data_IF_859406922915
#
_entry.id   IF_859406922915
#
_cell.length_a   1.000
_cell.length_b   1.000
_cell.length_c   1.000
_cell.angle_alpha   90.00
_cell.angle_beta   90.00
_cell.angle_gamma   90.00
#
_symmetry.space_group_name_H-M   'P 1'
#
loop_
_entity.id
_entity.type
_entity.pdbx_description
1 polymer ?
#
# COMPACT_ATOMS: atom_id res chain seq x y z
N UNK A 1 54.83 9.51 -26.41
CA UNK A 1 53.77 9.34 -27.61
C UNK A 1 52.77 8.36 -27.85
N UNK A 2 51.89 8.46 -27.27
CA UNK A 2 51.00 6.59 -27.48
C UNK A 2 49.53 7.43 -27.71
N UNK A 3 49.68 7.52 -29.30
CA UNK A 3 48.04 7.77 -29.92
C UNK A 3 47.11 6.58 -29.82
N UNK A 4 46.23 6.61 -28.98
CA UNK A 4 45.34 5.31 -29.18
C UNK A 4 43.88 6.17 -29.82
N UNK A 5 43.86 5.22 -31.04
CA UNK A 5 42.11 5.92 -31.72
C UNK A 5 41.47 5.02 -31.11
N UNK A 6 40.57 5.97 -31.44
CA UNK A 6 38.92 5.84 -30.84
C UNK A 6 37.97 5.43 -32.14
N UNK A 7 37.96 3.77 -31.84
CA UNK A 7 37.30 2.91 -32.78
C UNK A 7 35.34 3.53 -32.63
N UNK A 8 34.65 4.00 -33.49
CA UNK A 8 33.26 4.75 -33.52
C UNK A 8 32.61 3.51 -33.88
N UNK A 9 31.92 2.27 -33.10
CA UNK A 9 31.15 1.40 -33.32
C UNK A 9 29.90 2.02 -33.52
N UNK A 10 29.23 2.14 -34.45
CA UNK A 10 27.98 2.40 -34.93
C UNK A 10 27.07 1.13 -34.87
N UNK A 11 26.24 1.18 -33.51
CA UNK A 11 24.70 -0.26 -34.06
C UNK A 11 23.71 0.21 -34.77
N UNK A 12 23.41 0.15 -36.07
CA UNK A 12 21.92 0.46 -36.45
C UNK A 12 20.64 -0.71 -35.82
N UNK A 13 20.07 -0.04 -35.35
CA UNK A 13 18.64 -0.43 -34.89
C UNK A 13 17.81 -0.48 -35.84
N UNK A 14 17.58 -1.78 -36.39
CA UNK A 14 16.25 -2.17 -37.57
C UNK A 14 14.79 -2.09 -36.78
N UNK A 15 14.09 -1.24 -36.77
CA UNK A 15 12.79 -1.03 -36.59
C UNK A 15 11.98 -2.02 -37.47
N UNK A 16 11.78 -3.05 -36.78
CA UNK A 16 9.84 -3.98 -37.46
C UNK A 16 9.16 -3.40 -37.07
N UNK A 17 8.73 -2.65 -38.02
CA UNK A 17 7.03 -2.29 -38.06
C UNK A 17 6.09 -3.79 -38.65
N UNK A 18 5.68 -3.59 -37.52
CA UNK A 18 4.66 -4.57 -38.18
C UNK A 18 3.11 -4.18 -38.24
N UNK A 19 2.93 -3.80 -39.34
CA UNK A 19 1.03 -3.68 -39.88
C UNK A 19 0.30 -4.47 -39.49
N UNK A 20 -0.86 -3.72 -38.68
CA UNK A 20 -2.17 -4.96 -38.26
C UNK A 20 -2.94 -4.91 -39.52
N UNK A 21 -3.43 -6.83 -40.00
CA UNK A 21 -4.08 -6.71 -41.13
C UNK A 21 -5.32 -5.46 -40.98
N UNK A 22 -6.11 -5.62 -42.02
CA UNK A 22 -7.80 -4.90 -41.91
C UNK A 22 -8.82 -5.89 -41.56
N UNK A 23 -9.44 -5.17 -40.65
CA UNK A 23 -10.41 -6.01 -40.13
C UNK A 23 -11.60 -6.25 -40.57
N UNK A 24 -11.90 -7.59 -40.98
CA UNK A 24 -12.76 -7.53 -42.02
C UNK A 24 -14.12 -7.00 -41.10
N UNK A 25 -14.93 -6.01 -41.58
CA UNK A 25 -16.65 -5.70 -40.39
C UNK A 25 -17.46 -6.91 -40.75
N UNK A 26 -17.97 -7.37 -39.97
CA UNK A 26 -19.25 -8.12 -40.49
C UNK A 26 -20.41 -7.58 -40.53
N UNK A 27 -21.80 -8.14 -41.08
CA UNK A 27 -22.80 -7.16 -41.75
C UNK A 27 -23.17 -6.85 -40.15
N UNK A 28 -23.58 -5.66 -40.06
CA UNK A 28 -24.74 -5.59 -39.20
C UNK A 28 -26.44 -5.91 -39.37
N UNK A 29 -26.47 -7.00 -38.86
CA UNK A 29 -28.21 -7.57 -38.93
C UNK A 29 -28.76 -6.69 -38.10
N UNK A 30 -29.31 -5.78 -38.41
CA UNK A 30 -30.38 -5.08 -37.63
C UNK A 30 -31.70 -6.23 -37.26
N UNK A 31 -31.71 -6.56 -36.06
CA UNK A 31 -32.79 -7.66 -35.84
C UNK A 31 -33.42 -7.24 -34.35
N UNK A 32 -34.67 -6.34 -34.60
CA UNK A 32 -35.36 -5.87 -33.09
C UNK A 32 -35.24 -6.98 -32.44
N UNK A 33 -34.48 -6.97 -31.12
CA UNK A 33 -34.72 -7.87 -30.11
C UNK A 33 -35.25 -7.01 -28.97
N UNK A 34 -36.64 -7.77 -28.52
CA UNK A 34 -37.55 -7.05 -27.39
C UNK A 34 -36.25 -7.87 -26.03
N UNK A 35 -35.69 -6.67 -25.62
CA UNK A 35 -35.01 -6.41 -24.73
C UNK A 35 -35.49 -6.56 -23.14
N UNK A 36 -35.22 -8.30 -23.21
CA UNK A 36 -36.02 -8.28 -21.44
C UNK A 36 -35.34 -7.99 -20.43
N UNK A 37 -35.60 -7.43 -19.44
CA UNK A 37 -35.39 -6.57 -18.45
C UNK A 37 -34.31 -7.55 -17.75
N UNK A 38 -32.70 -7.26 -17.69
CA UNK A 38 -31.55 -7.86 -17.15
C UNK A 38 -32.07 -8.07 -15.64
N UNK A 39 -31.99 -9.79 -15.31
CA UNK A 39 -32.12 -9.53 -13.42
C UNK A 39 -31.20 -8.53 -13.00
N UNK A 40 -31.54 -7.68 -12.34
CA UNK A 40 -30.62 -6.64 -11.12
C UNK A 40 -30.12 -7.76 -10.64
N UNK A 41 -28.52 -7.81 -10.77
CA UNK A 41 -27.68 -8.65 -10.10
C UNK A 41 -27.71 -7.92 -8.79
N UNK A 42 -28.34 -8.92 -7.43
CA UNK A 42 -27.93 -8.20 -6.36
C UNK A 42 -26.63 -8.58 -5.88
N UNK A 43 -25.96 -7.08 -5.65
CA UNK A 43 -24.63 -7.14 -5.24
C UNK A 43 -24.66 -8.00 -3.30
N UNK A 44 -23.92 -9.11 -4.11
CA UNK A 44 -23.88 -9.87 -2.81
C UNK A 44 -23.16 -8.98 -1.32
N UNK A 45 -24.27 -8.63 -0.42
CA UNK A 45 -23.64 -8.09 0.57
C UNK A 45 -22.52 -8.53 1.39
N UNK A 46 -21.52 -7.56 1.11
CA UNK A 46 -19.89 -7.75 1.58
C UNK A 46 -20.51 -8.18 3.46
N UNK A 47 -19.99 -9.47 3.65
CA UNK A 47 -20.16 -9.27 5.43
C UNK A 47 -19.21 -8.11 5.95
N UNK A 48 -19.07 -7.62 6.74
CA UNK A 48 -18.05 -6.60 7.27
C UNK A 48 -17.30 -7.66 7.74
N UNK A 49 -15.56 -7.06 7.69
CA UNK A 49 -14.17 -7.37 8.27
C UNK A 49 -14.64 -8.17 9.33
N UNK A 50 -13.49 -8.94 9.44
CA UNK A 50 -13.79 -9.09 11.26
C UNK A 50 -12.89 -7.74 11.78
N UNK A 51 -13.29 -7.60 13.00
CA UNK A 51 -12.30 -6.39 13.42
C UNK A 51 -11.37 -7.34 13.94
N UNK A 52 -10.49 -6.25 13.89
CA UNK A 52 -8.82 -6.79 13.76
C UNK A 52 -8.59 -6.96 15.27
N UNK A 53 -8.28 -7.54 16.24
CA UNK A 53 -7.63 -8.10 17.11
C UNK A 53 -6.38 -7.29 17.61
N UNK A 54 -6.79 -6.26 18.51
CA UNK A 54 -5.55 -5.62 18.84
C UNK A 54 -4.36 -6.24 19.60
N UNK A 55 -3.43 -6.17 18.93
CA UNK A 55 -2.01 -6.75 19.65
C UNK A 55 -2.10 -6.51 21.38
N UNK A 56 -2.00 -7.16 22.03
CA UNK A 56 -1.55 -7.23 23.40
C UNK A 56 -0.49 -7.24 23.92
N UNK A 57 0.95 -6.82 23.68
CA UNK A 57 1.90 -7.00 24.39
C UNK A 57 2.68 -5.91 25.28
N UNK A 58 3.55 -6.31 26.42
CA UNK A 58 3.93 -4.87 26.67
C UNK A 58 5.00 -4.43 26.05
N UNK A 59 4.89 -2.77 27.00
CA UNK A 59 5.48 -1.74 25.81
C UNK A 59 5.12 -1.13 24.66
N UNK A 60 3.74 -1.81 24.12
CA UNK A 60 2.76 -0.74 23.26
C UNK A 60 1.86 -0.10 23.75
N UNK A 61 1.83 0.27 25.26
CA UNK A 61 0.52 1.31 25.40
C UNK A 61 0.85 2.70 25.35
N UNK A 62 -0.26 2.68 24.65
CA UNK A 62 -0.59 4.59 24.77
C UNK A 62 -0.02 4.78 23.04
N UNK A 63 0.09 3.35 22.38
CA UNK A 63 0.33 3.21 20.39
C UNK A 63 -0.87 2.59 19.97
N UNK A 64 -0.92 1.32 20.75
CA UNK A 64 -2.19 0.27 20.16
C UNK A 64 -3.88 1.12 21.01
N UNK A 65 -4.63 1.04 19.85
CA UNK A 65 -5.81 1.92 20.59
C UNK A 65 -5.92 3.54 20.29
N UNK A 66 -5.01 3.71 19.90
CA UNK A 66 -5.01 5.24 19.77
C UNK A 66 -4.72 5.13 17.64
N UNK A 67 -5.68 6.54 17.70
CA UNK A 67 -6.33 6.91 16.41
C UNK A 67 -4.72 7.61 15.39
N UNK A 68 -4.63 8.25 14.57
CA UNK A 68 -3.58 8.51 12.93
C UNK A 68 -3.14 9.98 14.11
N UNK A 69 -4.15 11.06 14.58
CA UNK A 69 -3.60 12.25 14.75
C UNK A 69 -3.24 11.57 16.47
N UNK A 70 -3.33 10.98 17.43
CA UNK A 70 -2.37 10.63 18.29
C UNK A 70 -0.79 10.17 18.40
N UNK A 71 -1.11 9.13 17.39
CA UNK A 71 -0.01 8.67 16.61
C UNK A 71 1.10 10.12 16.16
N UNK A 72 0.40 10.54 15.53
CA UNK A 72 1.54 12.20 14.55
C UNK A 72 1.93 12.83 16.38
N UNK A 73 0.85 12.68 16.97
CA UNK A 73 1.39 13.93 17.89
C UNK A 73 2.70 13.08 19.02
N UNK A 74 2.52 11.68 18.79
CA UNK A 74 3.78 11.11 19.52
C UNK A 74 5.28 11.07 19.10
N UNK A 75 4.87 11.02 17.66
CA UNK A 75 6.04 10.56 16.58
C UNK A 75 6.30 11.17 16.08
N UNK A 76 5.58 12.31 15.33
CA UNK A 76 5.79 13.53 14.58
C UNK A 76 4.66 13.11 13.33
N UNK A 77 5.61 13.44 12.39
CA UNK A 77 4.80 13.10 10.95
C UNK A 77 5.14 11.98 10.26
N UNK A 78 4.10 11.07 9.78
CA UNK A 78 4.86 9.72 8.90
C UNK A 78 5.33 9.97 8.08
N UNK A 79 6.61 9.27 7.67
CA UNK A 79 7.01 9.35 6.29
C UNK A 79 6.33 8.56 5.45
N UNK A 80 5.58 7.42 5.80
CA UNK A 80 4.47 7.27 4.76
C UNK A 80 2.98 6.86 5.54
N UNK A 81 1.83 6.74 4.68
CA UNK A 81 0.22 6.87 5.10
C UNK A 81 0.16 7.12 3.75
N UNK A 82 -0.44 5.43 3.99
CA UNK A 82 -1.40 4.87 3.20
C UNK A 82 -2.53 4.11 3.16
N UNK A 83 -3.26 3.64 2.17
CA UNK A 83 -4.50 2.04 2.60
C UNK A 83 -4.23 1.14 2.09
N UNK A 84 -3.85 -0.16 2.69
CA UNK A 84 -3.28 -1.32 2.53
C UNK A 84 -4.33 -2.01 3.26
N UNK A 85 -4.89 -2.80 2.06
CA UNK A 85 -6.39 -3.08 2.07
C UNK A 85 -7.45 -2.99 3.21
N UNK A 86 -7.45 -2.96 4.19
CA UNK A 86 -8.81 -2.51 5.10
C UNK A 86 -8.20 -1.95 6.37
N UNK A 87 -6.93 -1.77 6.25
CA UNK A 87 -5.77 -0.64 7.02
C UNK A 87 -5.01 0.58 6.48
N UNK A 88 -5.69 1.78 7.39
CA UNK A 88 -4.27 2.77 7.37
C UNK A 88 -2.74 2.22 7.93
N UNK A 89 -1.84 2.15 7.08
CA UNK A 89 -0.53 2.28 7.40
C UNK A 89 0.33 3.60 7.85
N UNK A 90 0.62 3.84 8.91
CA UNK A 90 1.60 4.88 9.18
C UNK A 90 2.55 4.48 9.23
N UNK A 91 3.54 4.93 8.72
CA UNK A 91 5.47 4.54 9.23
C UNK A 91 5.43 5.61 9.93
N UNK A 92 6.69 5.50 10.96
CA UNK A 92 7.61 6.44 11.47
C UNK A 92 8.66 5.93 11.65
N UNK A 93 9.79 6.47 10.84
CA UNK A 93 11.25 6.24 10.97
C UNK A 93 12.49 7.35 11.35
N UNK A 94 13.09 6.65 12.49
CA UNK A 94 14.31 7.22 13.20
C UNK A 94 15.70 6.68 12.74
N UNK A 95 16.57 6.78 13.48
CA UNK A 95 18.13 6.31 13.20
C UNK A 95 18.09 4.76 13.90
N UNK A 96 17.17 4.73 15.14
CA UNK A 96 17.35 3.38 15.63
C UNK A 96 16.83 2.02 14.83
N UNK A 97 15.19 2.68 14.20
CA UNK A 97 14.46 1.57 14.02
C UNK A 97 12.85 2.60 12.88
N UNK A 98 12.68 1.39 12.27
CA UNK A 98 11.27 2.15 11.76
C UNK A 98 10.02 1.34 12.00
N UNK A 99 8.77 2.20 12.93
CA UNK A 99 7.71 1.61 12.67
C UNK A 99 6.69 1.72 11.99
N UNK A 100 6.01 0.58 11.82
CA UNK A 100 5.08 0.27 11.01
C UNK A 100 3.45 0.18 11.83
N UNK A 101 2.68 1.00 11.66
CA UNK A 101 1.74 1.09 12.69
C UNK A 101 0.24 0.94 11.64
N UNK A 102 -0.68 0.08 11.98
CA UNK A 102 -1.71 -0.46 11.02
C UNK A 102 -3.13 -0.17 11.70
N UNK A 103 -3.54 0.51 11.68
CA UNK A 103 -5.49 1.30 12.34
C UNK A 103 -6.04 0.45 11.50
N UNK A 104 -6.89 -0.06 11.99
CA UNK A 104 -8.44 -0.58 11.62
C UNK A 104 -9.51 -0.19 12.15
N UNK A 105 -10.49 0.53 11.51
CA UNK A 105 -11.91 0.81 11.49
C UNK A 105 -12.45 -0.04 12.47
N UNK A 106 -12.69 -0.12 14.02
CA UNK A 106 -13.24 -1.05 15.35
C UNK A 106 -15.22 -1.27 14.51
N UNK A 107 -15.25 -0.08 14.00
CA UNK A 107 -16.50 -0.80 13.39
C UNK A 107 -16.62 0.04 11.59
N UNK A 108 -17.96 -0.57 10.79
CA UNK A 108 -18.16 0.41 9.57
C UNK A 108 -18.35 1.96 10.13
N UNK A 109 -17.19 3.17 9.44
CA UNK A 109 -17.41 4.49 9.49
C UNK A 109 -16.97 5.22 10.79
N UNK A 110 -15.96 4.10 11.36
CA UNK A 110 -15.56 4.34 13.13
C UNK A 110 -14.18 4.98 12.41
N UNK A 111 -13.29 5.82 13.17
CA UNK A 111 -12.43 5.83 13.33
C UNK A 111 -10.94 5.14 13.33
N UNK A 112 -10.17 5.04 12.02
CA UNK A 112 -9.36 3.71 12.73
C UNK A 112 -8.28 4.08 13.81
N UNK A 113 -8.38 2.85 14.57
CA UNK A 113 -7.37 2.68 15.61
C UNK A 113 -6.06 1.49 15.70
N UNK A 114 -4.96 1.98 15.91
CA UNK A 114 -3.72 1.04 15.86
C UNK A 114 -4.42 -0.03 16.55
N UNK A 115 -4.16 -0.97 16.18
CA UNK A 115 -4.76 -2.67 16.24
C UNK A 115 -3.23 -3.58 16.15
N UNK A 116 -2.13 -2.78 15.20
CA UNK A 116 -0.76 -3.76 15.20
C UNK A 116 0.24 -2.84 14.89
N UNK A 117 1.32 -3.56 15.82
CA UNK A 117 2.33 -2.79 15.12
C UNK A 117 3.54 -3.57 15.04
N UNK A 118 4.47 -2.98 14.38
CA UNK A 118 5.76 -3.78 13.76
C UNK A 118 7.03 -3.04 13.70
N UNK A 119 8.12 -3.50 13.90
CA UNK A 119 9.12 -2.48 14.62
C UNK A 119 10.46 -3.45 13.87
N UNK A 120 10.90 -2.46 12.73
CA UNK A 120 12.31 -3.34 12.03
C UNK A 120 13.46 -2.58 12.02
N UNK A 121 14.70 -2.51 12.17
CA UNK A 121 15.90 -1.93 11.76
C UNK A 121 15.76 -1.41 10.46
N UNK A 122 16.27 -0.10 10.24
CA UNK A 122 15.97 0.55 8.67
C UNK A 122 17.39 0.29 8.18
N UNK A 123 18.20 -0.76 8.31
CA UNK A 123 19.93 -1.28 7.48
C UNK A 123 19.68 -2.49 6.63
N UNK A 124 19.00 -3.66 7.43
CA UNK A 124 18.42 -4.83 7.11
C UNK A 124 17.25 -5.16 7.24
N UNK A 125 16.05 -4.39 7.66
CA UNK A 125 14.94 -5.02 8.01
C UNK A 125 14.92 -5.97 9.11
N UNK A 126 15.85 -6.27 9.49
CA UNK A 126 15.00 -7.18 10.68
C UNK A 126 14.33 -6.80 12.16
N UNK A 127 13.63 -7.56 12.95
CA UNK A 127 12.62 -7.11 13.79
C UNK A 127 13.86 -7.04 15.07
N UNK A 128 13.16 -5.81 15.52
CA UNK A 128 13.58 -5.03 16.53
C UNK A 128 12.07 -4.84 18.13
N UNK A 129 12.77 -5.28 19.00
CA UNK A 129 11.97 -4.84 19.85
C UNK A 129 11.58 -3.59 19.85
N UNK A 130 9.82 -3.64 20.19
CA UNK A 130 8.63 -2.69 20.09
C UNK A 130 8.66 -1.73 20.49
N UNK A 131 8.83 -1.77 21.97
CA UNK A 131 9.03 -0.82 23.19
C UNK A 131 9.87 -0.31 23.28
N UNK A 132 11.24 -0.38 22.85
CA UNK A 132 12.72 0.12 22.73
C UNK A 132 12.60 1.20 21.38
N UNK A 133 11.86 0.38 20.18
CA UNK A 133 11.56 1.61 18.90
C UNK A 133 10.60 2.40 19.30
N UNK A 134 9.40 2.34 19.98
CA UNK A 134 8.38 3.12 20.47
C UNK A 134 9.12 4.46 21.14
N UNK A 135 10.32 3.73 22.04
CA UNK A 135 10.53 5.09 23.61
C UNK A 135 11.39 6.13 22.35
N UNK A 136 12.41 4.95 21.43
CA UNK A 136 13.35 6.12 20.31
C UNK A 136 12.66 6.71 19.52
N UNK A 137 11.60 6.70 19.13
CA UNK A 137 10.77 7.37 18.29
C UNK A 137 9.75 8.74 18.82
N UNK A 138 9.83 8.50 20.15
CA UNK A 138 8.88 9.74 20.95
C UNK A 138 9.22 10.86 20.37
N UNK A 139 8.58 11.97 19.90
CA UNK A 139 9.14 13.30 20.19
C UNK A 139 9.64 13.75 21.46
N UNK A 140 10.00 14.33 21.29
CA UNK A 140 10.50 15.43 23.41
C UNK A 140 9.92 16.80 22.95
#
# INVERSE_FOLDING_TARGET
MIRIGVAMIALALAGCAATPPPAKTPPVSTKPALTKPAPTRVRPSRKPPPSAIAQIVPGVEGVIGNDAAGLIRQFGKPRLDIIEGDARKLQFSGSACVLDAYLYPPAAGKEPLATYIDARRPSDGQDVDRAACIAALRVR
#
